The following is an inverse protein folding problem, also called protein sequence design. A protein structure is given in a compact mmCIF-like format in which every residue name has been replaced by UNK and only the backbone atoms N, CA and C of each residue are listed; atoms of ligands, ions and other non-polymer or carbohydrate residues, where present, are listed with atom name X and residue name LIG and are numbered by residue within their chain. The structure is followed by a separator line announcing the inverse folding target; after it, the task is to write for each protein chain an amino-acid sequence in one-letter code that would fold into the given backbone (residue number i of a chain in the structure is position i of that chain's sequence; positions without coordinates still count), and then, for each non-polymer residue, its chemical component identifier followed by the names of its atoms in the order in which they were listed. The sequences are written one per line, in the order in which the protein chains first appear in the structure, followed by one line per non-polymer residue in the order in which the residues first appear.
data_IF_825919067826
#
_entry.id   IF_825919067826
#
_cell.length_a   1.000
_cell.length_b   1.000
_cell.length_c   1.000
_cell.angle_alpha   90.00
_cell.angle_beta   90.00
_cell.angle_gamma   90.00
#
_symmetry.space_group_name_H-M   'P 1'
#
loop_
_entity.id
_entity.type
_entity.pdbx_description
1 polymer ?
#
# COMPACT_ATOMS: atom_id res chain seq x y z
N UNK A 1 44.60 39.08 3.20
CA UNK A 1 43.95 38.35 4.41
C UNK A 1 42.36 37.57 3.63
N UNK A 2 43.13 36.57 3.38
CA UNK A 2 42.01 35.64 2.65
C UNK A 2 41.77 34.77 3.61
N UNK A 3 40.37 34.30 3.81
CA UNK A 3 39.59 33.49 5.23
C UNK A 3 39.97 31.98 4.50
N UNK A 4 40.82 30.97 5.43
CA UNK A 4 40.62 29.92 5.81
C UNK A 4 39.08 29.35 5.50
N UNK A 5 38.84 28.67 4.58
CA UNK A 5 37.29 27.89 5.59
C UNK A 5 37.56 26.75 5.72
N UNK A 6 37.35 26.34 7.11
CA UNK A 6 37.89 25.02 7.94
C UNK A 6 36.87 24.11 7.14
N UNK A 7 37.92 23.31 6.84
CA UNK A 7 37.50 21.58 6.09
C UNK A 7 37.36 20.69 7.49
N UNK A 8 35.83 20.52 7.66
CA UNK A 8 35.72 19.84 8.55
C UNK A 8 34.12 19.59 8.48
N UNK A 9 33.75 19.45 7.39
CA UNK A 9 32.75 18.27 7.00
C UNK A 9 33.03 16.92 7.29
N UNK A 10 32.08 16.51 8.47
CA UNK A 10 32.24 15.67 9.55
C UNK A 10 31.45 14.42 7.83
N UNK A 11 31.60 13.62 7.11
CA UNK A 11 30.94 13.04 6.68
C UNK A 11 29.85 12.06 7.32
N UNK A 12 28.80 12.23 7.04
CA UNK A 12 28.21 11.68 7.66
C UNK A 12 28.28 10.12 6.71
N UNK A 13 28.38 8.75 7.54
CA UNK A 13 28.98 7.30 7.03
C UNK A 13 27.00 7.25 6.37
N UNK A 14 27.12 7.12 5.03
CA UNK A 14 25.89 6.60 4.43
C UNK A 14 25.46 4.76 4.90
N UNK A 15 25.30 4.84 5.83
CA UNK A 15 24.74 3.54 6.22
C UNK A 15 24.32 2.52 5.28
N UNK A 16 25.29 1.75 4.73
CA UNK A 16 24.54 0.69 3.92
C UNK A 16 23.12 0.31 3.66
N UNK A 17 22.39 1.32 2.80
CA UNK A 17 20.51 1.21 2.97
C UNK A 17 20.34 -0.48 2.64
N UNK A 18 19.80 -0.78 3.82
CA UNK A 18 19.75 -1.93 3.95
C UNK A 18 18.54 -2.33 2.58
N UNK A 19 18.04 -1.74 2.05
CA UNK A 19 16.96 -2.29 0.70
C UNK A 19 17.65 -1.39 -0.56
N UNK A 20 17.17 -1.70 -1.22
CA UNK A 20 17.31 -0.78 -2.84
C UNK A 20 16.06 -0.17 -3.02
N UNK A 21 15.65 0.82 -3.35
CA UNK A 21 14.13 1.39 -3.41
C UNK A 21 13.83 1.92 -5.37
N UNK A 22 13.29 1.53 -5.64
CA UNK A 22 12.69 1.67 -6.86
C UNK A 22 11.51 2.41 -7.27
N UNK A 23 11.54 3.37 -7.93
CA UNK A 23 10.51 4.75 -8.63
C UNK A 23 9.86 3.89 -10.08
N UNK A 24 8.64 2.99 -9.04
CA UNK A 24 7.97 2.68 -10.52
C UNK A 24 7.36 3.24 -11.49
N UNK A 25 7.03 4.09 -11.18
CA UNK A 25 5.99 5.93 -11.64
C UNK A 25 4.43 5.53 -11.69
N UNK A 26 4.15 6.04 -12.79
CA UNK A 26 2.77 5.42 -13.21
C UNK A 26 2.40 4.01 -14.10
N UNK A 27 3.51 3.37 -14.35
CA UNK A 27 3.72 2.46 -15.00
C UNK A 27 3.89 0.94 -14.66
N UNK A 28 3.95 0.70 -13.79
CA UNK A 28 3.63 -0.68 -12.89
C UNK A 28 3.47 -0.80 -11.38
N UNK A 29 3.18 -1.82 -10.87
CA UNK A 29 2.45 -3.26 -11.27
C UNK A 29 1.10 -2.11 -11.81
N UNK A 30 0.17 -1.71 -11.00
CA UNK A 30 -1.26 -1.42 -11.59
C UNK A 30 -1.25 0.19 -11.86
N UNK A 31 -1.96 -0.24 -12.97
CA UNK A 31 -2.05 1.15 -14.03
C UNK A 31 -3.59 1.72 -13.84
N UNK A 32 -3.73 2.80 -13.14
CA UNK A 32 -4.93 3.27 -13.72
C UNK A 32 -6.08 2.83 -14.97
N UNK A 33 -5.04 3.03 -16.05
CA UNK A 33 -5.89 3.15 -17.67
C UNK A 33 -6.47 1.60 -17.59
N UNK A 34 -6.04 0.09 -16.64
CA UNK A 34 -6.40 -0.74 -16.79
C UNK A 34 -7.69 -1.25 -15.70
N UNK A 35 -7.29 -0.35 -14.56
CA UNK A 35 -8.81 -0.28 -13.73
C UNK A 35 -9.80 -0.05 -14.35
N UNK A 36 -9.90 1.23 -15.43
CA UNK A 36 -10.71 2.17 -15.91
C UNK A 36 -10.84 2.84 -17.15
N UNK A 37 -10.63 1.44 -18.28
CA UNK A 37 -10.58 1.80 -19.68
C UNK A 37 -11.60 3.40 -20.05
N UNK A 38 -11.20 4.29 -20.41
CA UNK A 38 -12.10 5.51 -20.50
C UNK A 38 -12.53 6.38 -19.46
N UNK A 39 -11.92 6.52 -18.47
CA UNK A 39 -11.89 7.83 -17.32
C UNK A 39 -11.12 8.71 -17.84
N UNK A 40 -11.77 10.12 -17.58
CA UNK A 40 -11.31 11.24 -18.57
C UNK A 40 -9.78 11.71 -18.00
N UNK A 41 -9.78 11.52 -16.79
CA UNK A 41 -8.22 11.87 -16.29
C UNK A 41 -8.06 10.74 -15.61
N UNK A 42 -6.90 9.99 -15.55
CA UNK A 42 -5.82 8.96 -14.54
C UNK A 42 -4.73 9.46 -14.68
N UNK A 43 -4.15 8.76 -13.53
CA UNK A 43 -2.68 9.16 -13.20
C UNK A 43 -2.62 7.84 -11.86
N UNK A 44 -1.41 7.92 -11.93
CA UNK A 44 -0.77 6.67 -10.36
C UNK A 44 0.81 6.91 -10.07
N UNK A 45 1.02 5.78 -9.22
CA UNK A 45 2.76 6.11 -8.42
C UNK A 45 2.59 4.69 -7.86
N UNK A 46 3.86 4.16 -8.12
CA UNK A 46 4.35 2.88 -7.08
C UNK A 46 5.68 3.23 -7.01
N UNK A 47 6.13 2.20 -5.98
CA UNK A 47 7.52 2.07 -5.26
C UNK A 47 7.52 0.66 -5.60
N UNK A 48 8.88 0.05 -5.66
CA UNK A 48 9.60 -0.99 -4.83
C UNK A 48 10.93 -0.82 -4.04
N UNK A 49 10.54 -2.03 -2.92
CA UNK A 49 11.70 -1.99 -1.83
C UNK A 49 11.71 -3.06 -1.72
N UNK A 50 12.92 -3.59 -2.21
CA UNK A 50 13.84 -4.89 -1.86
C UNK A 50 15.13 -5.06 -0.78
N UNK A 51 14.02 -5.26 0.03
CA UNK A 51 15.86 -6.06 1.17
C UNK A 51 17.32 -6.58 0.35
N UNK A 52 18.42 -5.79 0.61
CA UNK A 52 19.68 -6.21 0.08
C UNK A 52 19.78 -7.75 0.52
N UNK A 53 20.42 -8.66 -0.17
CA UNK A 53 20.88 -9.30 0.16
C UNK A 53 22.67 -9.70 1.24
N UNK A 54 22.07 -10.30 2.27
CA UNK A 54 23.43 -9.74 3.41
C UNK A 54 23.32 -8.63 3.97
N UNK A 55 21.98 -7.90 3.97
CA UNK A 55 21.88 -6.33 4.70
C UNK A 55 21.17 -6.52 5.20
N UNK A 56 20.85 -7.28 6.86
CA UNK A 56 19.93 -7.02 7.42
C UNK A 56 19.48 -5.89 7.31
N UNK A 57 18.02 -5.43 7.60
CA UNK A 57 17.05 -4.13 7.62
C UNK A 57 17.35 -3.74 9.37
N UNK A 58 17.61 -2.86 10.34
CA UNK A 58 16.99 -2.33 11.42
C UNK A 58 15.91 -3.31 11.89
N UNK A 59 15.70 -3.95 12.56
CA UNK A 59 14.55 -4.21 13.13
C UNK A 59 13.52 -3.44 13.67
N UNK A 60 12.46 -3.05 13.31
CA UNK A 60 11.59 -1.77 14.15
C UNK A 60 10.58 -2.60 14.31
N UNK A 61 9.89 -2.22 16.08
CA UNK A 61 8.59 -3.12 16.43
C UNK A 61 7.74 -2.70 15.25
N UNK A 62 6.33 -3.29 14.81
CA UNK A 62 5.07 -3.63 14.28
C UNK A 62 4.55 -1.72 15.02
N UNK A 63 4.28 -1.25 14.50
CA UNK A 63 3.80 0.14 14.37
C UNK A 63 2.03 -0.56 15.48
N UNK A 64 1.92 0.87 16.37
CA UNK A 64 0.66 0.86 17.04
C UNK A 64 -0.25 1.39 15.38
N UNK A 65 -1.82 0.49 15.53
CA UNK A 65 -2.63 1.11 14.98
C UNK A 65 -2.97 2.14 14.87
N UNK A 66 -2.89 3.63 14.07
CA UNK A 66 -3.77 4.76 14.29
C UNK A 66 -5.19 4.80 13.45
N UNK A 67 -6.15 5.09 14.04
CA UNK A 67 -7.73 4.90 13.98
C UNK A 67 -8.45 5.93 13.02
N UNK A 68 -7.30 6.94 13.32
CA UNK A 68 -7.61 8.62 12.97
C UNK A 68 -7.47 8.84 11.25
N UNK A 69 -5.98 7.62 11.09
CA UNK A 69 -5.81 7.94 9.68
C UNK A 69 -6.71 6.37 8.85
N UNK A 70 -7.44 6.53 8.33
CA UNK A 70 -8.53 5.80 7.46
C UNK A 70 -7.77 5.10 6.24
N UNK A 71 -6.56 5.06 5.99
CA UNK A 71 -5.78 3.93 5.22
C UNK A 71 -5.26 3.59 6.02
N UNK A 72 -5.79 2.55 7.36
CA UNK A 72 -5.25 1.57 7.62
C UNK A 72 -3.78 1.78 8.14
N UNK A 73 -3.10 2.62 9.28
CA UNK A 73 -2.12 3.04 9.87
C UNK A 73 -0.82 2.61 9.13
N UNK A 74 -0.24 2.40 7.16
CA UNK A 74 0.42 1.88 6.35
C UNK A 74 0.32 2.99 5.75
N UNK A 75 0.06 3.94 5.43
CA UNK A 75 0.19 5.27 4.52
C UNK A 75 1.28 6.13 5.42
N UNK A 76 1.85 5.77 6.89
CA UNK A 76 2.24 6.40 7.36
C UNK A 76 3.61 5.80 7.56
N UNK A 77 3.64 3.84 7.40
CA UNK A 77 4.83 3.76 7.15
C UNK A 77 5.56 4.02 5.72
N UNK A 78 6.74 3.99 5.93
CA UNK A 78 7.46 4.16 4.66
C UNK A 78 7.90 2.57 4.39
N UNK A 79 8.22 2.26 2.92
CA UNK A 79 8.19 1.05 2.38
C UNK A 79 9.73 0.08 3.28
N UNK A 80 10.52 1.07 3.96
CA UNK A 80 11.52 0.32 4.41
C UNK A 80 11.44 0.11 6.21
N UNK A 81 10.57 0.64 6.64
CA UNK A 81 9.99 0.72 7.57
C UNK A 81 8.94 -0.74 7.89
N UNK A 82 8.33 -0.86 6.69
CA UNK A 82 7.23 -2.20 6.20
C UNK A 82 8.87 -3.50 6.16
N UNK A 83 9.55 -3.18 5.67
CA UNK A 83 10.06 -3.86 5.39
C UNK A 83 10.97 -4.46 6.97
N UNK A 84 11.67 -3.86 7.73
CA UNK A 84 11.77 -3.76 8.82
C UNK A 84 11.35 -4.11 10.05
N UNK A 85 9.85 -4.09 10.23
CA UNK A 85 9.00 -4.48 11.01
C UNK A 85 8.61 -6.21 10.88
N UNK A 86 8.13 -6.16 9.27
CA UNK A 86 7.70 -7.30 8.42
C UNK A 86 8.84 -8.18 8.39
N UNK A 87 10.06 -8.37 8.12
CA UNK A 87 11.06 -9.10 7.65
C UNK A 87 10.71 -9.60 6.35
N UNK A 88 9.74 -9.23 5.66
CA UNK A 88 10.00 -9.34 4.09
C UNK A 88 10.55 -8.84 3.25
N UNK A 89 11.13 -9.84 1.99
CA UNK A 89 12.27 -9.55 1.38
C UNK A 89 11.79 -8.42 0.30
N UNK A 90 10.56 -8.21 -0.09
CA UNK A 90 9.97 -6.81 -0.96
C UNK A 90 9.26 -6.22 -0.16
N UNK A 91 8.73 -5.19 -0.75
CA UNK A 91 7.60 -4.33 -0.31
C UNK A 91 6.95 -3.83 -2.15
N UNK A 92 6.14 -3.81 -2.64
CA UNK A 92 5.45 -3.24 -3.64
C UNK A 92 4.08 -2.21 -2.99
N UNK A 93 4.38 -0.79 -2.84
CA UNK A 93 3.41 0.00 -2.83
C UNK A 93 2.64 0.92 -3.62
N UNK A 94 1.46 1.36 -3.56
CA UNK A 94 1.43 2.32 -4.55
C UNK A 94 -0.32 2.89 -4.61
N UNK A 95 -0.47 4.22 -5.70
CA UNK A 95 -2.37 3.96 -5.82
C UNK A 95 -2.14 4.45 -7.15
N UNK A 96 -3.09 4.26 -7.99
CA UNK A 96 -3.85 3.91 -9.25
C UNK A 96 -5.22 5.14 -8.92
N UNK A 97 -5.53 5.72 -9.42
CA UNK A 97 -6.65 7.10 -9.55
C UNK A 97 -7.18 7.39 -10.77
N UNK A 98 -8.69 7.11 -10.57
CA UNK A 98 -9.43 8.05 -11.62
C UNK A 98 -9.86 8.88 -11.76
N UNK A 99 -10.42 10.05 -12.25
CA UNK A 99 -11.78 10.83 -12.49
C UNK A 99 -12.55 9.95 -13.64
N UNK A 100 -14.04 9.84 -13.01
CA UNK A 100 -15.61 9.58 -14.15
C UNK A 100 -16.08 10.83 -13.72
N UNK A 101 -16.72 10.92 -15.35
CA UNK A 101 -17.32 12.12 -15.93
C UNK A 101 -18.06 13.06 -14.38
N UNK A 102 -17.85 14.26 -14.40
CA UNK A 102 -18.92 15.39 -14.06
C UNK A 102 -19.28 15.56 -12.84
N UNK A 103 -19.13 14.64 -11.43
CA UNK A 103 -19.23 14.94 -10.12
C UNK A 103 -18.78 16.59 -9.86
N UNK A 104 -19.81 17.72 -9.30
CA UNK A 104 -19.61 18.72 -8.77
C UNK A 104 -18.77 18.60 -7.80
N UNK A 105 -18.54 17.73 -7.04
CA UNK A 105 -17.52 17.27 -5.87
C UNK A 105 -16.67 16.67 -6.43
N UNK A 106 -15.20 16.74 -6.19
CA UNK A 106 -14.40 16.11 -6.74
C UNK A 106 -14.10 14.95 -5.57
N UNK A 107 -14.89 14.59 -4.40
CA UNK A 107 -14.94 13.22 -3.63
C UNK A 107 -15.82 12.47 -4.53
N UNK A 108 -16.70 12.67 -5.27
CA UNK A 108 -17.46 11.76 -5.34
C UNK A 108 -17.33 11.36 -6.87
N UNK A 109 -16.64 12.04 -7.49
CA UNK A 109 -16.33 11.51 -8.75
C UNK A 109 -14.83 10.87 -9.04
N UNK A 110 -14.99 10.78 -7.88
CA UNK A 110 -12.68 9.77 -8.10
C UNK A 110 -13.00 8.48 -7.96
N UNK A 111 -12.23 7.68 -8.12
CA UNK A 111 -11.79 6.51 -7.78
C UNK A 111 -10.65 6.18 -7.48
N UNK A 112 -10.16 5.81 -6.15
CA UNK A 112 -8.82 5.50 -6.12
C UNK A 112 -8.55 3.66 -5.06
N UNK A 113 -7.11 3.19 -6.02
CA UNK A 113 -6.91 1.95 -5.60
C UNK A 113 -5.45 1.95 -4.67
N UNK A 114 -5.48 2.14 -3.50
CA UNK A 114 -4.24 2.37 -3.29
C UNK A 114 -3.52 1.03 -2.27
N UNK A 115 -2.81 0.25 -2.97
CA UNK A 115 -2.37 -0.89 -2.53
C UNK A 115 -0.91 -1.27 -1.54
N UNK A 116 -0.60 -2.78 -1.48
CA UNK A 116 0.51 -2.78 -0.90
C UNK A 116 0.39 -4.18 -0.86
N UNK A 117 1.61 -4.75 -1.30
CA UNK A 117 1.99 -5.80 -1.46
C UNK A 117 3.66 -6.24 -0.40
N UNK A 118 3.38 -7.16 0.47
CA UNK A 118 4.66 -7.74 0.68
C UNK A 118 4.67 -8.99 0.08
N UNK A 119 5.95 -9.08 0.05
CA UNK A 119 6.90 -10.59 -0.47
C UNK A 119 7.35 -11.28 0.74
N UNK A 120 7.73 -12.42 1.10
CA UNK A 120 8.32 -13.31 2.27
C UNK A 120 9.08 -14.26 1.51
N UNK A 121 9.58 -15.02 2.15
CA UNK A 121 10.06 -16.39 1.77
C UNK A 121 8.85 -17.26 1.88
N UNK A 122 8.56 -18.26 1.18
CA UNK A 122 8.13 -19.80 1.21
C UNK A 122 8.18 -20.20 2.51
N UNK A 123 7.23 -20.00 3.56
CA UNK A 123 7.27 -20.52 4.59
C UNK A 123 8.06 -19.72 6.11
N UNK A 124 8.00 -18.79 5.52
CA UNK A 124 8.62 -17.54 6.29
C UNK A 124 7.37 -17.54 7.54
N UNK A 125 8.03 -17.41 8.97
CA UNK A 125 6.44 -17.36 10.04
C UNK A 125 5.90 -16.27 9.83
N UNK A 126 6.67 -15.04 9.72
CA UNK A 126 6.92 -13.77 9.88
C UNK A 126 6.00 -13.36 9.20
N UNK A 127 4.77 -14.02 8.00
CA UNK A 127 3.98 -14.06 7.17
C UNK A 127 2.82 -14.30 8.13
N UNK A 128 2.83 -15.11 8.73
CA UNK A 128 1.46 -15.12 9.66
C UNK A 128 1.23 -14.31 10.81
N UNK A 129 2.91 -13.78 11.40
CA UNK A 129 2.70 -12.81 12.47
C UNK A 129 2.22 -11.35 12.06
N UNK A 130 2.86 -11.27 10.81
CA UNK A 130 2.15 -9.99 9.26
C UNK A 130 0.65 -9.80 9.41
N UNK A 131 0.01 -10.89 9.27
CA UNK A 131 -1.11 -11.17 8.57
C UNK A 131 -2.10 -11.05 9.96
N UNK A 132 -1.50 -11.59 11.24
CA UNK A 132 -2.34 -11.27 12.95
C UNK A 132 -2.33 -9.50 12.67
N UNK A 133 -0.99 -9.19 12.96
CA UNK A 133 -1.28 -7.85 13.19
C UNK A 133 -2.32 -7.19 12.33
N UNK A 134 -2.02 -7.01 11.17
CA UNK A 134 -2.85 -6.02 10.26
C UNK A 134 -4.34 -6.79 10.42
N UNK A 135 -4.54 -7.96 10.48
CA UNK A 135 -6.12 -8.00 10.89
C UNK A 135 -6.49 -7.60 12.37
N UNK A 136 -5.73 -7.46 13.33
CA UNK A 136 -6.43 -6.49 14.46
C UNK A 136 -6.34 -5.25 14.62
N UNK A 137 -5.31 -4.61 13.61
CA UNK A 137 -5.41 -3.68 12.96
C UNK A 137 -6.86 -2.35 12.28
N UNK A 138 -7.21 -4.18 11.73
CA UNK A 138 -8.52 -3.61 10.57
C UNK A 138 -9.76 -3.95 11.65
N UNK A 139 -9.69 -5.23 13.13
CA UNK A 139 -10.15 -5.37 13.52
C UNK A 139 -10.97 -4.04 14.48
N UNK A 140 -10.11 -3.29 15.07
CA UNK A 140 -10.00 -2.34 15.82
C UNK A 140 -10.03 -0.62 15.06
N UNK A 141 -9.77 -0.42 13.83
CA UNK A 141 -9.76 1.06 13.51
C UNK A 141 -10.89 0.76 12.50
N UNK A 142 -11.94 -0.12 11.94
CA UNK A 142 -12.65 -0.62 10.70
C UNK A 142 -13.43 -1.70 11.01
N UNK A 143 -13.74 -2.13 11.70
CA UNK A 143 -14.53 -3.05 12.41
C UNK A 143 -14.49 -4.66 11.32
N UNK A 144 -13.35 -4.92 11.50
CA UNK A 144 -12.90 -5.96 10.18
C UNK A 144 -12.97 -7.07 10.74
N UNK A 145 -13.19 -8.03 9.33
CA UNK A 145 -14.25 -9.58 9.63
C UNK A 145 -13.59 -9.91 8.48
N UNK A 146 -13.65 -11.40 7.92
CA UNK A 146 -14.03 -12.34 7.05
C UNK A 146 -14.60 -11.95 6.39
N UNK A 147 -14.44 -12.08 5.18
CA UNK A 147 -15.74 -11.56 4.05
C UNK A 147 -15.46 -11.56 2.55
N UNK A 148 -15.91 -10.59 2.06
CA UNK A 148 -15.38 -9.80 0.64
C UNK A 148 -15.69 -8.85 -0.08
N UNK A 149 -14.68 -8.21 -0.81
CA UNK A 149 -14.96 -7.77 -1.69
C UNK A 149 -14.49 -6.99 -2.88
N UNK A 150 -15.58 -7.18 -4.24
CA UNK A 150 -15.33 -7.27 -5.43
C UNK A 150 -15.40 -8.56 -5.69
N UNK A 151 -15.96 -9.33 -5.26
CA UNK A 151 -15.71 -10.84 -4.86
C UNK A 151 -14.91 -11.24 -4.29
N UNK A 152 -13.20 -11.03 -4.17
CA UNK A 152 -12.52 -11.90 -3.71
C UNK A 152 -12.81 -12.01 -1.93
N UNK A 153 -12.30 -13.30 -1.95
CA UNK A 153 -12.60 -13.37 0.04
C UNK A 153 -11.47 -12.89 0.40
N UNK A 154 -11.07 -12.22 1.70
CA UNK A 154 -10.07 -11.76 2.85
C UNK A 154 -10.88 -11.56 4.01
N UNK A 155 -9.52 -10.50 4.87
CA UNK A 155 -9.91 -9.87 5.45
C UNK A 155 -10.51 -8.33 5.40
N UNK A 156 -11.96 -7.94 5.38
CA UNK A 156 -12.43 -6.84 4.89
C UNK A 156 -12.85 -5.87 6.05
N UNK A 157 -12.32 -4.60 6.10
CA UNK A 157 -12.77 -3.22 7.03
C UNK A 157 -12.85 -2.43 6.07
N UNK A 158 -14.07 -1.08 6.99
CA UNK A 158 -14.31 -0.20 6.64
C UNK A 158 -13.66 1.12 7.12
N UNK A 159 -13.22 2.61 6.52
CA UNK A 159 -13.07 3.54 7.78
C UNK A 159 -13.42 4.88 6.92
N UNK A 160 -13.80 6.03 7.74
CA UNK A 160 -14.34 7.02 7.10
C UNK A 160 -13.40 7.67 6.07
N UNK A 161 -13.90 8.34 4.96
CA UNK A 161 -12.38 8.87 3.68
C UNK A 161 -12.17 10.27 4.47
N UNK A 162 -11.05 10.49 4.22
CA UNK A 162 -10.30 11.66 4.59
C UNK A 162 -10.56 12.60 3.58
N UNK A 163 -11.37 12.22 2.53
CA UNK A 163 -11.64 13.72 1.77
C UNK A 163 -13.09 13.66 1.60
N UNK A 164 -13.91 12.99 2.40
CA UNK A 164 -15.46 12.69 3.08
C UNK A 164 -16.17 12.51 1.75
N UNK A 165 -15.57 11.54 1.16
CA UNK A 165 -16.27 10.67 0.25
C UNK A 165 -17.17 9.23 1.04
N UNK A 166 -17.00 8.31 0.05
CA UNK A 166 -18.02 7.07 0.78
C UNK A 166 -16.97 6.33 1.71
N UNK A 167 -17.30 5.87 2.93
CA UNK A 167 -16.21 4.67 3.12
C UNK A 167 -14.76 4.02 2.67
N UNK A 168 -14.04 4.46 3.22
CA UNK A 168 -12.82 3.46 2.15
C UNK A 168 -13.44 2.29 2.78
N UNK A 169 -13.48 1.20 1.51
CA UNK A 169 -13.15 -0.17 1.53
C UNK A 169 -11.74 -0.89 1.50
N UNK A 170 -11.16 -1.61 2.66
CA UNK A 170 -10.10 -2.40 2.52
C UNK A 170 -11.06 -4.13 2.40
N UNK A 171 -9.44 -4.94 1.50
CA UNK A 171 -9.30 -6.34 1.40
C UNK A 171 -8.57 -6.33 1.96
N UNK A 172 -7.24 -7.45 2.90
CA UNK A 172 -6.42 -8.13 3.05
C UNK A 172 -6.70 -9.30 2.34
N UNK A 173 -5.87 -9.96 1.95
CA UNK A 173 -5.49 -11.50 1.04
C UNK A 173 -4.10 -11.89 1.61
N UNK A 174 -3.80 -13.12 1.68
CA UNK A 174 -2.41 -13.93 1.40
C UNK A 174 -2.66 -14.80 0.80
N UNK A 175 -1.56 -15.58 0.08
CA UNK A 175 -1.32 -16.81 -0.10
C UNK A 175 -0.01 -17.56 0.64
N UNK A 176 0.47 -18.19 -0.14
CA UNK A 176 1.76 -18.78 0.49
C UNK A 176 3.26 -18.07 0.65
N UNK A 177 3.22 -16.86 0.04
CA UNK A 177 4.47 -15.93 0.46
C UNK A 177 4.37 -15.03 0.42
N UNK A 178 2.85 -13.87 -0.16
CA UNK A 178 2.26 -12.66 -0.32
C UNK A 178 1.58 -12.47 0.56
N UNK A 179 1.39 -10.92 1.27
CA UNK A 179 0.12 -10.68 1.37
C UNK A 179 0.05 -9.17 1.22
N UNK A 180 -1.11 -9.09 0.81
CA UNK A 180 -1.85 -8.04 0.03
C UNK A 180 -2.69 -6.83 0.91
N UNK A 181 -2.43 -6.09 1.29
CA UNK A 181 -4.19 -5.41 1.03
C UNK A 181 -3.92 -4.38 0.01
N UNK A 182 -5.43 -3.74 -0.13
CA UNK A 182 -5.93 -2.60 -1.70
C UNK A 182 -7.19 -2.19 -0.22
N UNK A 183 -7.04 -1.15 -1.10
CA UNK A 183 -7.78 0.40 -0.40
C UNK A 183 -8.67 1.04 -1.09
N UNK A 184 -10.02 1.11 -1.40
CA UNK A 184 -11.05 1.39 -1.98
C UNK A 184 -11.41 3.12 -1.21
N UNK A 185 -11.23 4.17 -1.95
CA UNK A 185 -11.53 5.42 -1.71
C UNK A 185 -12.21 6.20 -2.83
N UNK A 186 -13.13 7.30 -2.58
CA UNK A 186 -13.72 7.93 -3.43
C UNK A 186 -15.27 7.39 -3.43
N UNK A 187 -15.72 8.17 -4.85
CA UNK A 187 -17.06 7.92 -4.02
C UNK A 187 -18.08 7.06 -5.33
N UNK A 188 -17.32 6.62 -6.58
CA UNK A 188 -18.13 7.03 -8.00
C UNK A 188 -18.16 5.06 -8.59
N UNK A 189 -18.29 4.76 -6.67
CA UNK A 189 -17.96 3.11 -6.64
C UNK A 189 -19.32 2.51 -7.28
N UNK A 190 -19.61 1.43 -8.60
CA UNK A 190 -20.40 0.56 -8.76
C UNK A 190 -19.90 -0.95 -7.84
N UNK A 191 -21.14 -1.78 -8.49
CA UNK A 191 -20.62 -3.52 -7.77
C UNK A 191 -19.55 -3.74 -9.08
N UNK A 192 -19.79 -3.54 -10.45
CA UNK A 192 -19.35 -3.90 -11.76
C UNK A 192 -17.86 -3.21 -11.69
N UNK A 193 -17.55 -1.83 -11.54
CA UNK A 193 -15.84 -1.48 -10.92
C UNK A 193 -15.37 -1.78 -10.18
N UNK A 194 -15.79 -1.69 -8.86
CA UNK A 194 -15.23 -2.38 -7.51
C UNK A 194 -14.51 -3.70 -7.44
N UNK A 195 -15.59 -5.37 -8.58
CA UNK A 195 -15.34 -6.35 -8.86
C UNK A 195 -14.00 -6.43 -9.53
N UNK A 196 -13.70 -5.22 -10.84
CA UNK A 196 -12.96 -5.06 -11.75
C UNK A 196 -11.49 -4.45 -11.20
N UNK A 197 -12.10 -3.50 -10.29
CA UNK A 197 -10.50 -2.98 -9.75
C UNK A 197 -9.99 -3.97 -8.94
N UNK A 198 -11.00 -4.86 -7.90
CA UNK A 198 -9.67 -5.62 -6.88
C UNK A 198 -9.50 -6.44 -7.57
N UNK A 199 -9.95 -7.45 -8.45
CA UNK A 199 -9.52 -8.16 -9.32
C UNK A 199 -8.17 -7.84 -10.47
N UNK A 200 -8.38 -7.17 -11.01
CA UNK A 200 -7.07 -6.66 -11.63
C UNK A 200 -5.93 -6.10 -11.17
N UNK A 201 -5.81 -5.31 -9.90
CA UNK A 201 -4.85 -5.07 -9.13
C UNK A 201 -4.32 -6.42 -8.55
N UNK A 202 -5.08 -7.21 -8.13
CA UNK A 202 -4.70 -8.27 -7.11
C UNK A 202 -3.98 -9.49 -8.65
N UNK A 203 -4.35 -9.47 -9.62
CA UNK A 203 -3.79 -10.06 -11.12
C UNK A 203 -2.72 -9.10 -11.30
N UNK A 204 -2.49 -7.89 -11.05
CA UNK A 204 -1.29 -7.18 -11.84
C UNK A 204 0.03 -7.52 -10.63
N UNK A 205 -0.18 -7.65 -9.63
CA UNK A 205 0.90 -8.12 -8.16
C UNK A 205 1.19 -9.25 -7.86
N UNK A 206 -0.06 -9.92 -9.04
CA UNK A 206 0.53 -11.67 -8.91
C UNK A 206 -0.03 -12.16 -7.88
N UNK A 207 -0.89 -11.80 -7.11
CA UNK A 207 -1.65 -12.42 -5.92
C UNK A 207 -2.91 -13.49 -6.17
N UNK A 208 -2.93 -13.43 -7.28
CA UNK A 208 -4.43 -14.03 -7.81
C UNK A 208 -4.21 -14.68 -8.94
#
# INVERSE_FOLDING_TARGET
MTPTVADGMTTIPEYPACAAETDLGDRPPVRATDLWPGASATGGRGTEVRARPGVPCREVPAPVPDCSLPVFGWSSSTNEELLGWTGADRVVSGLAGARVAAASDPGQGSLVVDYVQLRFRRGDPRLAGTRTHLEDAMRRCGGGRPGALGGVRGFVATQDSLTGADSVRTVLVSDADHLVWLALDGGAWSSTSTERAVRRTLEQLGAY
#
